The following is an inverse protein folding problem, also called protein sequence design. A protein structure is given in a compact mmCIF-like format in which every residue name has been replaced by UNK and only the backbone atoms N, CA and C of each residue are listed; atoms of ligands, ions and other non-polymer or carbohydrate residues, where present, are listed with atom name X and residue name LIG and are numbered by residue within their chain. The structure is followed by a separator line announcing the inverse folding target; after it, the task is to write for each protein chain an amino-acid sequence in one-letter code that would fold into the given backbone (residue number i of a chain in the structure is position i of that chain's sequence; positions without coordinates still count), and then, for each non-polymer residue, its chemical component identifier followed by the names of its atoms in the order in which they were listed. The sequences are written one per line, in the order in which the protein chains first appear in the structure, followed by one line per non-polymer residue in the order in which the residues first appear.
data_IF_721446211796
#
_entry.id   IF_721446211796
#
_cell.length_a   1.000
_cell.length_b   1.000
_cell.length_c   1.000
_cell.angle_alpha   90.00
_cell.angle_beta   90.00
_cell.angle_gamma   90.00
#
_symmetry.space_group_name_H-M   'P 1'
#
loop_
_entity.id
_entity.type
_entity.pdbx_description
1 polymer ?
#
# COMPACT_ATOMS: atom_id res chain seq x y z
N UNK A 1 2.74 -10.47 0.75
CA UNK A 1 2.94 -9.23 0.51
C UNK A 1 4.64 -8.78 1.42
N UNK A 2 6.01 -8.27 0.54
CA UNK A 2 6.91 -7.85 1.40
C UNK A 2 7.31 -6.70 1.40
N UNK A 3 8.19 -6.38 1.86
CA UNK A 3 9.28 -4.78 1.62
C UNK A 3 10.70 -5.32 1.88
N UNK A 4 11.33 -4.17 0.54
CA UNK A 4 12.38 -3.98 0.00
C UNK A 4 12.80 -2.99 0.91
N UNK A 5 13.76 -2.67 2.06
CA UNK A 5 14.57 -1.18 2.23
C UNK A 5 15.88 -1.18 1.68
N UNK A 6 16.00 -0.45 0.46
CA UNK A 6 17.36 0.51 0.71
C UNK A 6 17.84 1.22 0.45
N UNK A 7 19.08 1.75 1.62
CA UNK A 7 19.24 3.11 1.75
C UNK A 7 17.98 3.61 1.88
N UNK A 8 17.78 5.25 1.75
CA UNK A 8 16.32 5.84 1.99
C UNK A 8 15.28 5.72 1.46
N UNK A 9 15.53 4.56 0.60
CA UNK A 9 14.07 4.03 -0.19
C UNK A 9 13.57 3.02 0.48
N UNK A 10 12.16 2.53 0.38
CA UNK A 10 11.78 1.80 0.95
C UNK A 10 10.54 1.23 -0.20
N UNK A 11 10.14 0.49 -0.71
CA UNK A 11 9.28 -0.52 -1.69
C UNK A 11 8.67 -1.79 -0.95
N UNK A 12 7.36 -1.70 -1.28
CA UNK A 12 6.31 -3.02 -0.86
C UNK A 12 6.01 -4.01 -2.23
N UNK A 13 5.47 -4.84 -1.72
CA UNK A 13 6.49 -6.10 -3.09
C UNK A 13 4.50 -6.56 -2.49
N UNK A 14 4.03 -6.53 -4.12
CA UNK A 14 2.58 -7.50 -3.34
C UNK A 14 2.07 -8.46 -4.57
N UNK A 15 1.64 -9.36 -4.32
CA UNK A 15 0.65 -9.80 -5.85
C UNK A 15 -0.73 -9.74 -5.99
N UNK A 16 -1.05 -9.44 -7.32
CA UNK A 16 -1.72 -9.04 -7.21
C UNK A 16 -3.05 -10.61 -7.86
N UNK A 17 -4.49 -9.99 -8.12
CA UNK A 17 -5.26 -11.11 -7.98
C UNK A 17 -4.66 -12.47 -9.31
N UNK A 18 -3.91 -11.93 -10.06
CA UNK A 18 -3.25 -13.00 -10.98
C UNK A 18 -1.55 -13.79 -10.93
N UNK A 19 -1.48 -13.42 -9.24
CA UNK A 19 -0.04 -13.91 -8.93
C UNK A 19 1.08 -13.39 -9.55
N UNK A 20 0.95 -11.78 -10.23
CA UNK A 20 1.69 -11.06 -10.48
C UNK A 20 2.55 -10.38 -9.51
N UNK A 21 3.74 -10.07 -9.45
CA UNK A 21 4.37 -9.11 -8.50
C UNK A 21 4.30 -7.71 -8.96
N UNK A 22 4.00 -6.81 -8.26
CA UNK A 22 3.63 -5.12 -8.03
C UNK A 22 4.34 -5.12 -6.86
N UNK A 23 5.37 -3.82 -7.76
CA UNK A 23 6.13 -2.99 -6.78
C UNK A 23 5.54 -1.55 -6.59
N UNK A 24 5.59 -1.16 -5.30
CA UNK A 24 4.80 0.08 -4.92
C UNK A 24 5.78 0.96 -3.89
N UNK A 25 5.34 1.96 -4.21
CA UNK A 25 6.47 3.13 -3.81
C UNK A 25 4.99 3.89 -2.75
N UNK A 26 5.65 4.80 -1.83
CA UNK A 26 4.60 6.22 -1.11
C UNK A 26 4.11 6.79 -2.18
N UNK A 27 2.97 7.04 -1.78
CA UNK A 27 1.76 8.16 -2.77
C UNK A 27 1.33 7.45 -3.61
N UNK A 28 1.63 5.61 -3.88
CA UNK A 28 0.81 5.01 -5.55
C UNK A 28 -0.35 5.07 -4.76
N UNK A 29 -1.20 4.66 -5.79
CA UNK A 29 -2.71 3.95 -5.60
C UNK A 29 -2.29 2.55 -5.62
N UNK A 30 -3.17 1.36 -5.13
CA UNK A 30 -3.43 0.08 -5.18
C UNK A 30 -4.63 -0.70 -5.35
N UNK A 31 -4.60 -1.50 -6.26
CA UNK A 31 -5.92 -2.17 -6.88
C UNK A 31 -6.68 -1.07 -7.12
N UNK A 32 -8.22 -1.40 -7.93
CA UNK A 32 -9.31 -0.70 -8.02
C UNK A 32 -9.98 -0.14 -7.30
N UNK A 33 -9.47 -0.28 -6.12
CA UNK A 33 -10.43 0.21 -4.79
C UNK A 33 -9.45 1.40 -4.37
N UNK A 34 -8.12 1.72 -5.34
CA UNK A 34 -7.47 3.48 -4.92
C UNK A 34 -7.06 3.47 -3.79
N UNK A 35 -6.65 2.33 -3.05
CA UNK A 35 -5.50 2.28 -1.51
C UNK A 35 -4.24 3.08 -2.32
N UNK A 36 -4.03 4.41 -1.43
CA UNK A 36 -2.93 4.91 -0.91
C UNK A 36 -1.99 4.55 -0.02
N UNK A 37 -0.82 4.13 -0.81
CA UNK A 37 0.33 3.83 0.12
C UNK A 37 0.95 4.94 1.01
N UNK A 38 0.47 5.27 2.19
CA UNK A 38 1.22 5.81 3.14
C UNK A 38 2.08 5.98 3.80
N UNK A 39 2.79 4.79 4.20
CA UNK A 39 4.00 4.56 4.68
C UNK A 39 4.54 2.92 4.48
N UNK A 40 5.64 2.62 4.36
CA UNK A 40 6.33 1.52 4.17
C UNK A 40 7.44 1.32 5.36
N UNK A 41 7.21 0.56 6.59
CA UNK A 41 7.73 0.27 7.29
C UNK A 41 8.54 -1.40 7.06
N UNK A 42 9.19 -1.40 8.11
CA UNK A 42 10.31 -2.68 7.69
C UNK A 42 9.22 -3.89 8.65
N UNK A 43 8.05 -3.75 9.16
CA UNK A 43 7.03 -4.83 9.33
C UNK A 43 5.71 -4.84 9.03
N UNK A 44 5.44 -3.94 7.67
CA UNK A 44 4.65 -3.28 7.88
C UNK A 44 4.52 -2.35 6.57
N UNK A 45 2.64 -2.31 6.03
CA UNK A 45 2.49 -0.96 5.56
C UNK A 45 1.62 -0.63 5.78
N UNK A 46 1.32 1.02 5.36
CA UNK A 46 0.14 2.11 5.73
C UNK A 46 -0.34 2.28 4.66
N UNK A 47 -1.98 2.00 4.48
CA UNK A 47 -2.70 2.31 3.51
C UNK A 47 -3.39 3.43 3.80
N UNK A 48 -4.05 3.86 2.85
CA UNK A 48 -5.66 4.68 3.14
C UNK A 48 -6.57 4.60 2.21
N UNK A 49 -7.69 3.60 2.89
CA UNK A 49 -8.89 3.21 1.47
C UNK A 49 -9.80 4.86 1.67
N UNK A 50 -9.94 4.93 0.99
CA UNK A 50 -11.30 5.70 0.29
C UNK A 50 -12.83 5.19 0.67
N UNK A 51 -13.40 5.96 1.46
CA UNK A 51 -14.89 5.12 1.47
C UNK A 51 -16.06 6.16 0.54
N UNK A 52 -16.34 4.68 -0.22
CA UNK A 52 -17.64 4.50 -1.14
C UNK A 52 -18.44 5.92 -0.88
N UNK A 53 -18.76 6.86 -1.43
CA UNK A 53 -20.19 7.62 -0.99
C UNK A 53 -19.45 8.85 0.14
N UNK A 54 -18.22 8.57 0.19
CA UNK A 54 -18.24 10.44 1.49
C UNK A 54 -16.81 10.66 0.69
N UNK A 55 -17.10 12.06 -0.11
CA UNK A 55 -16.40 12.49 -0.52
C UNK A 55 -14.88 12.79 -0.21
N UNK A 56 -14.61 12.55 1.05
CA UNK A 56 -13.53 13.20 2.00
C UNK A 56 -12.85 12.16 2.45
N UNK A 57 -13.55 11.01 2.91
CA UNK A 57 -13.19 10.15 4.08
C UNK A 57 -11.96 8.99 3.84
N UNK A 58 -11.42 9.15 4.47
CA UNK A 58 -10.03 7.93 4.10
C UNK A 58 -10.27 7.14 5.67
N UNK A 59 -9.85 5.86 5.63
CA UNK A 59 -9.73 4.96 6.93
C UNK A 59 -8.24 4.33 6.53
N UNK A 60 -7.44 4.52 8.00
CA UNK A 60 -6.10 3.81 7.91
C UNK A 60 -6.11 2.22 8.02
N UNK A 61 -5.66 1.54 7.21
CA UNK A 61 -5.69 0.17 6.76
C UNK A 61 -3.87 -0.07 7.26
N UNK A 62 -4.00 -0.86 8.19
CA UNK A 62 -2.51 -1.61 8.10
C UNK A 62 -2.18 -2.60 8.05
N UNK A 63 -0.93 -3.38 7.53
CA UNK A 63 -1.41 -4.54 6.55
C UNK A 63 0.45 -5.09 7.14
N UNK A 64 0.56 -5.84 8.25
CA UNK A 64 1.51 -6.81 8.89
C UNK A 64 2.08 -8.08 8.56
N UNK A 65 3.52 -8.18 8.23
CA UNK A 65 4.29 -9.43 8.30
C UNK A 65 4.16 -10.17 9.53
#
# INVERSE_FOLDING_TARGET
MGVVLYKNSSKALFLDPHQQLIVVKQGYRLGQEGYLMQQIGRNGVKLLRSKTGQCEQTEPLELRF
#
